data_IF_995186828386
#
_entry.id   IF_995186828386
#
_cell.length_a   1.000
_cell.length_b   1.000
_cell.length_c   1.000
_cell.angle_alpha   90.00
_cell.angle_beta   90.00
_cell.angle_gamma   90.00
#
_symmetry.space_group_name_H-M   'P 1'
#
loop_
_entity.id
_entity.type
_entity.pdbx_description
1 polymer ?
#
# COMPACT_ATOMS: atom_id res chain seq x y z
N UNK A 1 -45.30 -31.60 -4.92
CA UNK A 1 -43.75 -32.12 -5.30
C UNK A 1 -43.30 -30.93 -5.92
N UNK A 2 -42.74 -29.79 -5.17
CA UNK A 2 -41.93 -28.83 -5.67
C UNK A 2 -41.58 -28.22 -4.70
N UNK A 3 -40.32 -28.00 -3.96
CA UNK A 3 -39.36 -27.29 -3.31
C UNK A 3 -38.54 -26.53 -3.51
N UNK A 4 -39.25 -25.50 -3.10
CA UNK A 4 -38.83 -24.00 -3.58
C UNK A 4 -37.23 -24.07 -3.20
N UNK A 5 -36.15 -24.04 -4.24
CA UNK A 5 -35.13 -23.59 -4.22
C UNK A 5 -34.62 -21.98 -3.28
N UNK A 6 -34.77 -22.11 -1.82
CA UNK A 6 -34.53 -21.12 -1.17
C UNK A 6 -32.87 -20.61 -0.81
N UNK A 7 -32.01 -21.90 -0.87
CA UNK A 7 -30.80 -21.93 -0.93
C UNK A 7 -30.06 -21.02 -1.68
N UNK A 8 -30.54 -21.19 -2.99
CA UNK A 8 -29.37 -20.43 -4.43
C UNK A 8 -30.17 -18.51 -4.50
N UNK A 9 -30.78 -18.50 -4.07
CA UNK A 9 -31.10 -17.13 -4.05
C UNK A 9 -30.37 -16.35 -3.09
N UNK A 10 -29.98 -16.95 -1.71
CA UNK A 10 -29.33 -16.48 -0.82
C UNK A 10 -27.93 -16.49 -0.76
N UNK A 11 -27.39 -17.67 -1.35
CA UNK A 11 -25.72 -17.78 -2.09
C UNK A 11 -25.36 -16.83 -2.88
N UNK A 12 -26.19 -16.84 -3.92
CA UNK A 12 -26.14 -15.60 -5.02
C UNK A 12 -26.09 -14.02 -4.55
N UNK A 13 -26.99 -13.90 -4.00
CA UNK A 13 -27.04 -12.32 -3.14
C UNK A 13 -25.70 -12.60 -2.04
N UNK A 14 -24.95 -13.67 -1.04
CA UNK A 14 -23.80 -13.62 -0.83
C UNK A 14 -22.55 -12.97 -2.01
N UNK A 15 -22.67 -14.12 -3.17
CA UNK A 15 -21.93 -13.93 -3.77
C UNK A 15 -21.53 -12.57 -4.45
N UNK A 16 -22.88 -11.94 -4.89
CA UNK A 16 -23.02 -10.57 -5.16
C UNK A 16 -22.57 -9.23 -4.46
N UNK A 17 -23.22 -9.38 -2.75
CA UNK A 17 -22.44 -9.12 -1.99
C UNK A 17 -20.78 -8.78 -1.38
N UNK A 18 -20.67 -9.55 -1.80
CA UNK A 18 -18.92 -10.15 -1.80
C UNK A 18 -18.37 -9.69 -3.40
N UNK A 19 -19.01 -9.61 -4.09
CA UNK A 19 -18.50 -8.80 -5.26
C UNK A 19 -18.53 -7.20 -5.20
N UNK A 20 -19.95 -6.97 -4.75
CA UNK A 20 -19.21 -5.49 -4.76
C UNK A 20 -18.70 -4.74 -3.19
N UNK A 21 -18.43 -5.97 -2.63
CA UNK A 21 -17.78 -5.60 -1.11
C UNK A 21 -16.21 -5.45 -1.95
N UNK A 22 -15.49 -6.81 -2.73
CA UNK A 22 -14.70 -6.56 -2.83
C UNK A 22 -14.65 -5.66 -4.03
N UNK A 23 -14.74 -4.98 -4.89
CA UNK A 23 -14.73 -4.24 -6.18
C UNK A 23 -14.89 -2.83 -5.08
N UNK A 24 -15.68 -2.20 -4.16
CA UNK A 24 -15.60 -1.58 -3.32
C UNK A 24 -13.91 -1.19 -2.42
N UNK A 25 -13.47 -2.27 -1.69
CA UNK A 25 -12.36 -2.36 -1.50
C UNK A 25 -11.07 -2.27 -2.33
N UNK A 26 -11.17 -2.70 -3.39
CA UNK A 26 -10.45 -2.29 -4.72
C UNK A 26 -10.19 -1.04 -4.87
N UNK A 27 -11.92 0.05 -4.70
CA UNK A 27 -11.69 1.01 -4.83
C UNK A 27 -10.79 1.60 -3.69
N UNK A 28 -10.52 1.45 -2.75
CA UNK A 28 -9.82 1.67 -1.31
C UNK A 28 -8.10 1.11 -1.85
N UNK A 29 -7.48 1.39 -2.88
CA UNK A 29 -6.10 1.29 -3.26
C UNK A 29 -5.08 2.61 -2.37
N UNK A 30 -4.76 1.82 -1.54
CA UNK A 30 -3.40 2.26 -0.55
C UNK A 30 -2.34 2.52 -1.65
N UNK A 31 -2.02 3.53 -2.78
CA UNK A 31 -0.91 4.18 -3.19
C UNK A 31 0.05 3.72 -2.71
N UNK A 32 1.05 3.18 -2.67
CA UNK A 32 2.60 2.79 -2.48
C UNK A 32 3.61 4.42 -2.28
N UNK A 33 2.60 5.81 -2.35
CA UNK A 33 3.34 7.10 -2.36
C UNK A 33 2.66 7.61 -1.23
N UNK A 34 1.73 7.18 -0.62
CA UNK A 34 1.06 8.30 0.45
C UNK A 34 1.82 7.92 1.77
N UNK A 35 2.15 6.61 2.02
CA UNK A 35 2.77 6.28 3.24
C UNK A 35 4.07 6.99 3.89
N UNK A 36 4.58 7.92 3.02
CA UNK A 36 5.73 9.09 3.46
C UNK A 36 4.86 10.26 4.10
N UNK A 37 4.26 10.50 3.20
CA UNK A 37 3.42 12.10 3.51
C UNK A 37 2.60 12.35 5.11
N UNK A 38 1.75 10.78 5.14
CA UNK A 38 1.48 11.06 6.38
C UNK A 38 0.90 9.57 7.39
N UNK A 39 2.42 8.91 7.72
CA UNK A 39 2.24 7.88 8.29
C UNK A 39 1.43 7.69 9.42
N UNK A 40 1.02 8.13 9.78
CA UNK A 40 0.25 8.35 11.33
C UNK A 40 -1.42 8.32 10.94
N UNK A 41 -1.70 8.78 9.52
CA UNK A 41 -2.98 8.61 9.37
C UNK A 41 -2.90 7.49 8.25
N UNK A 42 -1.88 6.72 7.61
CA UNK A 42 -1.67 5.86 7.14
C UNK A 42 -1.70 4.46 7.66
N UNK A 43 -1.01 4.43 9.13
CA UNK A 43 -0.97 3.11 9.83
C UNK A 43 -2.68 3.30 9.80
N UNK A 44 -3.30 4.13 11.13
CA UNK A 44 -4.49 4.21 11.21
C UNK A 44 -5.72 3.66 10.07
N UNK A 45 -5.52 4.21 8.63
CA UNK A 45 -5.97 3.04 7.55
C UNK A 45 -6.13 2.08 7.39
N UNK A 46 -4.67 1.75 7.58
CA UNK A 46 -4.12 0.09 7.46
C UNK A 46 -4.87 -0.51 8.41
N UNK A 47 -4.95 -0.10 9.66
CA UNK A 47 -5.58 -0.88 10.90
C UNK A 47 -7.08 -1.25 11.00
N UNK A 48 -7.80 0.19 10.63
CA UNK A 48 -9.04 0.27 9.93
C UNK A 48 -9.78 -0.85 8.69
N UNK A 49 -8.70 -0.71 7.65
CA UNK A 49 -8.69 -1.97 6.64
C UNK A 49 -8.70 -3.06 6.84
N UNK A 50 -7.76 -3.43 8.21
CA UNK A 50 -7.64 -5.24 8.22
C UNK A 50 -8.97 -5.42 9.79
N UNK A 51 -9.63 -4.08 9.92
CA UNK A 51 -11.06 -4.53 10.94
C UNK A 51 -10.22 -4.65 12.38
N UNK A 52 -8.95 -3.80 12.47
CA UNK A 52 -8.49 -3.21 13.60
C UNK A 52 -8.12 -2.33 13.96
N UNK A 53 -9.37 -1.23 13.78
CA UNK A 53 -9.14 0.09 14.13
C UNK A 53 -8.87 0.30 15.83
N UNK A 54 -7.73 1.35 15.31
CA UNK A 54 -7.35 1.82 16.92
C UNK A 54 -8.61 2.81 17.72
N UNK A 55 -8.39 2.92 19.35
CA UNK A 55 -9.42 3.23 19.52
C UNK A 55 -8.93 4.81 20.06
N UNK A 56 -9.63 5.38 20.25
CA UNK A 56 -9.67 7.17 20.26
C UNK A 56 -8.64 7.30 21.81
N UNK A 57 -7.71 7.15 21.60
CA UNK A 57 -7.17 7.34 23.25
C UNK A 57 -5.54 7.44 22.98
N UNK A 58 -5.44 8.63 24.20
CA UNK A 58 -3.61 9.16 24.28
C UNK A 58 -2.46 7.63 23.75
N UNK A 59 -2.78 6.53 24.80
CA UNK A 59 -2.16 5.42 24.57
C UNK A 59 -2.21 4.84 23.11
N UNK A 60 -3.27 4.30 22.40
CA UNK A 60 -3.01 3.94 20.94
C UNK A 60 -2.42 5.19 19.83
N UNK A 61 -2.14 6.32 20.36
CA UNK A 61 -1.53 7.08 19.60
C UNK A 61 -0.29 7.41 19.89
N UNK A 62 0.19 6.64 20.93
CA UNK A 62 1.76 6.19 21.10
C UNK A 62 1.91 5.02 20.80
N UNK A 63 1.29 4.19 20.04
CA UNK A 63 1.07 2.74 19.87
C UNK A 63 1.70 2.77 18.36
N UNK A 64 0.63 3.72 17.77
CA UNK A 64 0.68 3.79 16.37
C UNK A 64 2.15 4.60 15.75
N UNK A 65 2.37 5.59 17.33
CA UNK A 65 3.89 5.89 16.76
C UNK A 65 5.05 5.38 17.10
N UNK A 66 5.02 4.29 18.05
CA UNK A 66 6.20 3.55 18.37
C UNK A 66 5.76 2.41 16.50
N UNK A 67 5.02 2.09 16.11
CA UNK A 67 4.94 1.37 15.24
C UNK A 67 5.51 1.98 13.90
N UNK A 68 5.20 3.29 13.85
CA UNK A 68 5.59 4.05 12.43
C UNK A 68 7.19 4.12 12.88
N UNK A 69 7.88 3.73 13.98
CA UNK A 69 9.48 4.46 14.59
C UNK A 69 10.20 2.87 14.07
N UNK A 70 9.12 2.11 14.11
CA UNK A 70 9.84 0.52 14.16
C UNK A 70 9.76 -0.19 12.45
N UNK A 71 8.85 0.54 11.76
CA UNK A 71 8.42 0.09 10.79
C UNK A 71 9.36 1.47 9.58
N UNK A 72 9.72 2.41 10.46
CA UNK A 72 10.55 3.43 9.76
C UNK A 72 12.28 3.09 8.97
N UNK A 73 12.59 3.17 7.75
CA UNK A 73 13.56 3.20 6.51
C UNK A 73 14.31 3.38 7.75
N UNK A 74 14.43 3.98 8.49
CA UNK A 74 16.22 4.43 8.90
C UNK A 74 16.33 3.10 10.48
N UNK A 75 14.87 2.80 11.12
CA UNK A 75 15.56 1.32 12.07
C UNK A 75 15.42 0.16 11.12
N UNK A 76 15.03 0.12 10.04
CA UNK A 76 14.78 -1.40 9.62
C UNK A 76 15.93 -1.20 8.12
N UNK A 77 16.90 -0.56 7.55
CA UNK A 77 18.12 -0.21 7.04
C UNK A 77 19.20 -1.10 8.27
N UNK A 78 19.02 -0.42 9.62
CA UNK A 78 19.86 -1.33 10.57
C UNK A 78 19.81 -2.29 11.42
N UNK A 79 19.37 -2.55 10.84
CA UNK A 79 19.04 -4.11 11.64
C UNK A 79 20.03 -5.05 11.56
N UNK A 80 20.72 -5.34 12.26
CA UNK A 80 22.25 -6.34 12.37
C UNK A 80 21.44 -7.96 11.38
N UNK A 81 20.25 -8.28 11.46
CA UNK A 81 19.98 -9.11 10.43
C UNK A 81 20.20 -8.96 9.02
N UNK A 82 19.83 -7.51 8.84
CA UNK A 82 19.83 -6.83 7.55
C UNK A 82 21.19 -6.91 6.58
N UNK A 83 22.10 -6.54 7.69
CA UNK A 83 23.75 -6.70 7.20
C UNK A 83 24.39 -7.80 6.67
N UNK A 84 24.17 -9.03 7.17
CA UNK A 84 25.03 -10.00 7.05
C UNK A 84 23.87 -11.44 6.49
N UNK A 85 23.03 -11.36 6.86
CA UNK A 85 22.12 -12.18 6.75
C UNK A 85 22.08 -12.63 5.30
N UNK A 86 22.47 -13.90 4.29
CA UNK A 86 21.60 -14.52 3.03
C UNK A 86 20.71 -14.35 3.35
N UNK A 87 19.35 -14.04 2.51
CA UNK A 87 18.24 -14.28 2.64
C UNK A 87 17.77 -15.70 2.27
N UNK A 88 16.57 -15.84 1.87
CA UNK A 88 16.14 -17.34 1.18
C UNK A 88 16.71 -17.08 0.02
N UNK A 89 17.28 -15.85 -0.65
CA UNK A 89 17.81 -15.40 -2.63
C UNK A 89 19.07 -15.22 -2.24
N UNK A 90 19.54 -14.56 -3.36
CA UNK A 90 21.14 -15.06 -3.55
C UNK A 90 21.23 -13.36 -3.37
N UNK A 91 20.94 -12.49 -2.42
CA UNK A 91 20.67 -11.07 -2.07
C UNK A 91 21.25 -10.95 -0.63
N UNK A 92 21.43 -10.11 -0.50
CA UNK A 92 22.10 -9.93 0.83
C UNK A 92 20.80 -8.60 1.12
N UNK A 93 20.50 -9.05 2.48
CA UNK A 93 18.94 -8.02 2.91
C UNK A 93 19.57 -6.75 3.11
N UNK A 94 20.57 -6.21 2.98
CA UNK A 94 20.98 -4.82 2.48
C UNK A 94 20.62 -4.45 1.17
N UNK A 95 20.58 -5.58 0.86
CA UNK A 95 19.84 -4.82 -1.16
C UNK A 95 18.48 -4.01 -1.34
N UNK A 96 17.86 -4.95 -0.41
CA UNK A 96 16.55 -4.08 -0.53
C UNK A 96 16.25 -3.29 0.43
N UNK A 97 17.57 -1.99 0.86
CA UNK A 97 17.18 -1.08 1.32
C UNK A 97 18.21 -0.04 0.53
N UNK A 98 17.56 0.29 -0.32
CA UNK A 98 18.50 1.48 -1.41
C UNK A 98 18.35 2.90 -0.74
N UNK A 99 17.54 3.84 -1.36
CA UNK A 99 17.49 4.93 -0.96
C UNK A 99 15.90 4.99 -1.00
N UNK A 100 15.02 5.14 0.34
CA UNK A 100 14.10 5.24 0.56
C UNK A 100 13.54 6.67 0.56
N UNK A 101 14.08 7.41 -1.11
CA UNK A 101 13.50 8.57 -1.62
C UNK A 101 12.65 9.48 -2.32
N UNK A 102 11.70 9.92 -2.30
CA UNK A 102 11.16 9.91 -3.84
C UNK A 102 11.86 11.38 -4.46
N UNK A 103 11.39 10.75 -5.56
CA UNK A 103 12.25 11.73 -6.96
C UNK A 103 13.27 11.87 -7.22
N UNK A 104 13.89 10.52 -6.23
CA UNK A 104 15.58 9.79 -7.07
C UNK A 104 16.13 9.34 -8.40
N UNK A 105 14.91 9.04 -9.14
CA UNK A 105 14.67 8.79 -10.25
C UNK A 105 15.60 10.17 -11.34
N UNK A 106 15.23 11.05 -10.72
CA UNK A 106 15.86 12.81 -11.36
C UNK A 106 16.97 12.43 -11.36
N UNK A 107 18.32 11.62 -10.60
CA UNK A 107 19.51 11.61 -10.72
C UNK A 107 19.94 10.72 -11.96
N UNK A 108 19.34 9.99 -12.23
CA UNK A 108 19.41 8.49 -13.22
C UNK A 108 18.43 8.56 -14.98
N UNK A 109 17.37 9.19 -14.69
CA UNK A 109 16.31 10.05 -16.14
C UNK A 109 16.82 11.50 -16.48
N UNK A 110 16.88 11.25 -17.85
CA UNK A 110 17.02 12.93 -18.56
C UNK A 110 15.44 13.23 -18.83
N UNK A 111 15.43 14.89 -18.73
CA UNK A 111 13.74 15.10 -18.92
C UNK A 111 13.58 14.23 -19.72
N UNK A 112 13.67 14.21 -21.36
CA UNK A 112 13.14 13.15 -21.87
C UNK A 112 12.25 12.50 -21.93
N UNK A 113 13.47 11.49 -21.04
CA UNK A 113 13.11 9.72 -20.57
C UNK A 113 12.04 10.31 -19.68
N UNK A 114 11.97 11.35 -18.68
CA UNK A 114 10.65 11.17 -17.61
C UNK A 114 9.40 11.72 -18.16
N UNK A 115 9.60 12.72 -19.38
CA UNK A 115 8.71 13.31 -19.75
C UNK A 115 7.54 11.96 -20.80
N UNK A 116 8.24 11.00 -21.30
CA UNK A 116 7.73 10.13 -22.23
C UNK A 116 7.42 9.36 -21.59
N UNK A 117 7.95 8.63 -20.00
CA UNK A 117 7.43 8.05 -19.32
C UNK A 117 6.16 8.43 -18.08
N UNK A 118 5.87 9.69 -18.08
CA UNK A 118 4.92 10.28 -17.79
C UNK A 118 3.53 10.30 -18.73
N UNK A 119 4.25 10.69 -19.74
CA UNK A 119 2.90 10.53 -21.07
C UNK A 119 2.28 9.40 -20.87
N UNK A 120 3.21 8.39 -21.25
CA UNK A 120 2.38 6.71 -20.89
C UNK A 120 1.99 6.11 -20.22
N UNK A 121 2.04 7.45 -18.74
CA UNK A 121 1.57 6.71 -17.23
C UNK A 121 0.37 7.18 -17.35
N UNK A 122 0.18 8.78 -17.96
CA UNK A 122 -0.97 9.06 -17.87
C UNK A 122 -2.15 8.69 -19.06
N UNK A 123 -1.95 8.10 -19.96
CA UNK A 123 -2.49 7.40 -21.05
C UNK A 123 -3.14 6.46 -20.62
N UNK A 124 -2.29 5.69 -19.97
CA UNK A 124 -2.70 4.32 -18.92
C UNK A 124 -3.77 4.68 -18.07
N UNK A 125 -3.77 5.72 -16.96
CA UNK A 125 -4.18 5.86 -15.86
C UNK A 125 -5.34 6.84 -15.90
N UNK A 126 -5.30 7.02 -17.30
CA UNK A 126 -6.62 8.08 -17.37
C UNK A 126 -8.04 7.91 -16.77
N UNK A 127 -8.64 6.71 -17.15
CA UNK A 127 -9.81 6.32 -17.04
C UNK A 127 -9.95 6.35 -15.57
N UNK A 128 -8.57 5.03 -14.86
CA UNK A 128 -8.58 4.79 -13.73
C UNK A 128 -9.03 5.39 -12.32
N UNK A 129 -9.28 6.91 -12.72
CA UNK A 129 -9.36 7.88 -11.49
C UNK A 129 -8.11 7.78 -10.42
N UNK A 130 -6.99 7.14 -11.08
CA UNK A 130 -5.85 7.28 -9.92
C UNK A 130 -4.73 8.77 -10.82
N UNK A 131 -3.97 9.17 -9.81
CA UNK A 131 -3.35 10.61 -9.96
C UNK A 131 -2.11 10.23 -8.87
N UNK A 132 -1.07 10.17 -9.40
CA UNK A 132 0.39 10.72 -8.68
C UNK A 132 0.22 11.97 -8.48
N UNK A 133 0.68 12.20 -7.19
CA UNK A 133 0.67 13.85 -6.36
C UNK A 133 2.18 14.20 -6.79
N UNK A 134 3.23 13.39 -7.51
CA UNK A 134 4.26 13.91 -8.27
C UNK A 134 4.63 13.26 -9.79
N UNK A 135 4.42 14.54 -10.38
CA UNK A 135 4.52 14.07 -12.07
C UNK A 135 6.43 13.70 -11.91
N UNK A 136 6.43 12.27 -12.87
CA UNK A 136 8.13 11.67 -13.13
C UNK A 136 8.39 13.23 -14.13
#
# INVERSE_FOLDING_TARGET
MVISNGGEIEEEREEDELATTYEERRKKKIVKMDWKRDSFVTVKRLAEFLVQPFKRDEENDRIVREIIKLCSFENLSNLEIDKSSATRFVFKNSDFFRKAEAGDWKKYLTTEMAAALDHKIKEKLHDSGLTFTMPL
#
